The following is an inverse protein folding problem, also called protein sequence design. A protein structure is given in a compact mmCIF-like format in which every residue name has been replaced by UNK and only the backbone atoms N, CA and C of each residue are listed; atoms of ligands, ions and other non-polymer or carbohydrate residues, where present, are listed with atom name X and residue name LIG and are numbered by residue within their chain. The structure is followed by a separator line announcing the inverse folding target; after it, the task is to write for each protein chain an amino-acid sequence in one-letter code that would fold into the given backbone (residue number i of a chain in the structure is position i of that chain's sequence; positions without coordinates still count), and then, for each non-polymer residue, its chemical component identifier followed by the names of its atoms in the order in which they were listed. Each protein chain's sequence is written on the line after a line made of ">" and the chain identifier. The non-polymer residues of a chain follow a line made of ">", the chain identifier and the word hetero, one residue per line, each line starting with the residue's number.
data_IF_663665013083
#
_entry.id   IF_663665013083
#
_cell.length_a   1.000
_cell.length_b   1.000
_cell.length_c   1.000
_cell.angle_alpha   90.00
_cell.angle_beta   90.00
_cell.angle_gamma   90.00
#
_symmetry.space_group_name_H-M   'P 1'
#
loop_
_entity.id
_entity.type
_entity.pdbx_description
1 polymer ?
#
# COMPACT_ATOMS: atom_id res chain seq x y z
N UNK A 1 -29.74 -45.94 -24.30
CA UNK A 1 -29.14 -45.01 -22.97
C UNK A 1 -27.95 -44.40 -23.26
N UNK A 2 -27.68 -43.30 -23.66
CA UNK A 2 -26.50 -42.80 -23.83
C UNK A 2 -26.39 -41.82 -22.80
N UNK A 3 -25.16 -42.16 -22.08
CA UNK A 3 -24.66 -41.43 -21.07
C UNK A 3 -23.59 -40.28 -20.76
N UNK A 4 -25.09 -39.46 -21.14
CA UNK A 4 -23.93 -37.91 -21.09
C UNK A 4 -22.68 -37.81 -20.02
N UNK A 5 -21.76 -38.07 -20.43
CA UNK A 5 -20.34 -37.85 -19.64
C UNK A 5 -20.41 -36.25 -18.80
N UNK A 6 -20.94 -35.84 -18.85
CA UNK A 6 -20.35 -34.41 -18.08
C UNK A 6 -19.41 -34.32 -17.99
N UNK A 7 -18.15 -33.60 -18.60
CA UNK A 7 -16.99 -33.50 -18.49
C UNK A 7 -16.84 -32.25 -17.90
N UNK A 8 -16.51 -33.15 -16.27
CA UNK A 8 -16.04 -32.16 -15.15
C UNK A 8 -15.31 -30.95 -15.58
N UNK A 9 -15.61 -29.57 -15.58
CA UNK A 9 -14.80 -28.60 -16.19
C UNK A 9 -13.81 -28.53 -15.08
N UNK A 10 -12.15 -28.64 -16.03
CA UNK A 10 -11.15 -28.51 -14.86
C UNK A 10 -10.70 -27.06 -14.68
N UNK A 11 -10.97 -26.52 -13.54
CA UNK A 11 -10.86 -25.42 -13.62
C UNK A 11 -9.32 -25.11 -12.75
N UNK A 12 -8.70 -24.44 -14.14
CA UNK A 12 -7.16 -24.25 -13.81
C UNK A 12 -6.75 -23.51 -12.70
N UNK A 13 -5.95 -23.57 -11.84
CA UNK A 13 -5.51 -22.80 -10.89
C UNK A 13 -4.22 -22.18 -11.14
N UNK A 14 -3.88 -20.82 -10.81
CA UNK A 14 -2.83 -20.20 -10.65
C UNK A 14 -2.28 -19.57 -9.14
N UNK A 15 -1.06 -19.61 -8.91
CA UNK A 15 -0.38 -19.12 -7.71
C UNK A 15 -1.57 -17.45 -6.95
N UNK A 16 -1.98 -16.53 -7.76
CA UNK A 16 -3.31 -15.80 -7.17
C UNK A 16 -4.18 -16.40 -6.87
N UNK A 17 -4.53 -17.82 -7.69
CA UNK A 17 -5.95 -18.21 -7.09
C UNK A 17 -5.95 -19.07 -6.10
N UNK A 18 -4.79 -19.92 -5.56
CA UNK A 18 -4.29 -20.33 -4.59
C UNK A 18 -3.92 -19.26 -3.14
N UNK A 19 -3.16 -18.65 -3.27
CA UNK A 19 -3.53 -17.18 -2.50
C UNK A 19 -5.14 -16.65 -1.92
N UNK A 20 -5.96 -16.57 -3.21
CA UNK A 20 -7.38 -16.10 -2.58
C UNK A 20 -7.92 -17.35 -1.82
N UNK A 21 -7.74 -18.65 -2.20
CA UNK A 21 -8.37 -19.64 -1.12
C UNK A 21 -7.92 -19.91 -0.06
N UNK A 22 -6.33 -19.53 -0.13
CA UNK A 22 -5.45 -19.12 1.54
C UNK A 22 -6.37 -18.43 2.45
N UNK A 23 -6.48 -17.15 1.89
CA UNK A 23 -7.19 -15.98 2.66
C UNK A 23 -8.73 -16.26 2.44
N UNK A 24 -9.85 -16.73 1.36
CA UNK A 24 -11.22 -17.19 1.80
C UNK A 24 -11.90 -18.40 1.35
N UNK A 25 -12.00 -19.37 0.70
CA UNK A 25 -12.28 -20.14 0.06
C UNK A 25 -13.68 -19.79 -0.86
N UNK A 26 -14.32 -18.62 -0.44
CA UNK A 26 -15.34 -18.06 -1.09
C UNK A 26 -15.03 -17.01 -1.84
N UNK A 27 -14.06 -16.70 -1.36
CA UNK A 27 -12.98 -15.53 -2.24
C UNK A 27 -12.87 -16.31 -3.99
N UNK A 28 -12.06 -17.38 -3.54
CA UNK A 28 -11.95 -17.81 -4.77
C UNK A 28 -12.77 -18.36 -5.48
N UNK A 29 -13.98 -18.80 -5.20
CA UNK A 29 -14.86 -19.20 -5.60
C UNK A 29 -15.71 -17.81 -6.59
N UNK A 30 -16.12 -17.15 -5.75
CA UNK A 30 -16.75 -15.74 -6.23
C UNK A 30 -16.06 -15.32 -7.46
N UNK A 31 -14.26 -15.13 -7.21
CA UNK A 31 -13.92 -14.25 -8.24
C UNK A 31 -13.36 -15.59 -9.63
N UNK A 32 -14.07 -16.87 -9.62
CA UNK A 32 -14.63 -17.59 -10.58
C UNK A 32 -15.39 -17.34 -11.07
N UNK A 33 -16.55 -17.57 -10.28
CA UNK A 33 -17.83 -17.73 -10.62
C UNK A 33 -18.86 -16.48 -10.84
N UNK A 34 -18.35 -15.95 -10.11
CA UNK A 34 -19.28 -14.17 -10.06
C UNK A 34 -18.16 -13.07 -9.96
N UNK A 35 -17.03 -13.21 -10.63
CA UNK A 35 -16.49 -11.58 -11.12
C UNK A 35 -17.15 -10.52 -11.20
N UNK A 36 -18.48 -10.54 -11.46
CA UNK A 36 -19.39 -9.13 -11.17
C UNK A 36 -19.30 -8.54 -10.19
N UNK A 37 -19.40 -9.29 -9.64
CA UNK A 37 -19.69 -8.63 -7.78
C UNK A 37 -18.52 -8.14 -7.06
N UNK A 38 -17.42 -8.16 -7.59
CA UNK A 38 -16.12 -7.72 -7.51
C UNK A 38 -15.87 -6.16 -7.54
N UNK A 39 -15.80 -5.60 -6.55
CA UNK A 39 -15.23 -4.13 -5.93
C UNK A 39 -14.73 -3.79 -6.92
N UNK A 40 -14.45 -2.41 -7.63
CA UNK A 40 -12.84 -2.36 -8.15
C UNK A 40 -12.10 -1.32 -7.06
N UNK A 41 -11.38 -1.70 -7.37
CA UNK A 41 -9.79 -1.27 -6.45
C UNK A 41 -9.23 -0.13 -7.27
N UNK A 42 -9.53 0.92 -7.30
CA UNK A 42 -8.84 2.68 -8.08
C UNK A 42 -7.67 2.99 -8.18
N UNK A 43 -6.72 1.79 -6.75
CA UNK A 43 -5.19 2.19 -6.64
C UNK A 43 -5.10 0.51 -7.14
N UNK A 44 -5.26 -0.37 -7.76
CA UNK A 44 -5.03 -1.34 -8.57
C UNK A 44 -3.95 -1.02 -9.62
N UNK A 45 -4.38 0.08 -10.66
CA UNK A 45 -3.30 -0.13 -11.82
C UNK A 45 -2.31 0.52 -11.28
N UNK A 46 -2.12 1.72 -10.27
CA UNK A 46 -0.87 2.14 -10.09
C UNK A 46 -0.01 1.01 -9.29
N UNK A 47 -0.73 0.12 -8.76
CA UNK A 47 0.17 -0.99 -7.79
C UNK A 47 0.99 -1.92 -8.90
N UNK A 48 0.07 -2.38 -9.92
CA UNK A 48 0.43 -2.61 -11.17
C UNK A 48 1.11 -2.46 -11.56
N UNK A 49 1.42 -1.30 -12.23
CA UNK A 49 2.68 -0.76 -12.79
C UNK A 49 3.81 -0.43 -12.35
N UNK A 50 3.77 -0.42 -10.66
CA UNK A 50 5.27 -0.49 -9.89
C UNK A 50 5.45 -1.75 -9.84
N UNK A 51 4.78 -2.63 -9.52
CA UNK A 51 5.40 -4.20 -9.82
C UNK A 51 5.93 -4.58 -10.83
N UNK A 52 5.07 -3.90 -12.24
CA UNK A 52 5.80 -4.12 -13.80
C UNK A 52 7.11 -3.25 -13.66
N UNK A 53 7.24 -2.53 -13.04
CA UNK A 53 8.59 -1.69 -13.14
C UNK A 53 9.84 -2.00 -12.20
N UNK A 54 9.13 -2.65 -10.51
CA UNK A 54 10.62 -3.17 -10.76
C UNK A 54 10.40 -4.79 -11.37
N UNK A 55 9.76 -5.23 -12.02
CA UNK A 55 10.10 -6.47 -12.41
C UNK A 55 10.73 -6.33 -13.51
N UNK A 56 10.97 -5.43 -14.53
CA UNK A 56 11.17 -5.02 -15.40
C UNK A 56 12.97 -5.14 -15.14
N UNK A 57 13.20 -3.97 -14.25
CA UNK A 57 14.48 -3.59 -13.52
C UNK A 57 15.12 -5.44 -12.96
N UNK A 58 14.29 -5.61 -12.27
CA UNK A 58 15.17 -6.79 -11.66
C UNK A 58 15.51 -7.90 -12.70
N UNK A 59 14.78 -7.85 -13.94
CA UNK A 59 15.23 -8.44 -15.38
C UNK A 59 16.19 -8.00 -16.28
N UNK A 60 16.72 -6.78 -16.39
CA UNK A 60 17.77 -5.95 -16.86
C UNK A 60 18.77 -5.88 -16.43
N UNK A 61 18.60 -6.03 -15.02
CA UNK A 61 19.88 -6.81 -14.19
C UNK A 61 20.61 -8.12 -14.54
N UNK A 62 20.22 -8.70 -15.32
CA UNK A 62 20.26 -9.89 -15.52
C UNK A 62 20.92 -10.09 -17.22
N UNK A 63 22.11 -9.80 -17.73
CA UNK A 63 22.70 -9.52 -19.10
C UNK A 63 22.37 -10.75 -19.66
N UNK A 64 21.76 -11.17 -20.65
CA UNK A 64 21.84 -12.62 -21.31
C UNK A 64 20.80 -13.26 -20.96
N UNK A 65 19.74 -13.11 -19.96
CA UNK A 65 18.35 -13.87 -20.00
C UNK A 65 17.30 -13.28 -21.27
N UNK A 66 16.60 -14.22 -20.88
CA UNK A 66 15.26 -14.72 -22.15
C UNK A 66 13.77 -14.57 -21.36
N UNK A 67 12.92 -13.74 -21.86
CA UNK A 67 12.03 -13.62 -21.32
C UNK A 67 11.12 -14.45 -22.29
N UNK A 68 10.33 -15.03 -21.18
CA UNK A 68 8.98 -16.26 -21.92
C UNK A 68 7.54 -15.45 -21.84
N UNK A 69 7.48 -15.17 -22.32
CA UNK A 69 6.07 -14.19 -22.94
C UNK A 69 5.62 -14.58 -24.24
N UNK A 70 5.17 -16.07 -24.80
CA UNK A 70 4.38 -16.46 -25.72
C UNK A 70 2.94 -15.87 -25.33
N UNK A 71 2.19 -15.85 -26.70
CA UNK A 71 0.35 -15.55 -26.39
C UNK A 71 -0.16 -16.39 -26.01
N UNK A 72 0.71 -18.12 -25.65
CA UNK A 72 -0.04 -19.23 -25.74
C UNK A 72 0.38 -19.92 -24.02
N UNK A 73 -0.50 -20.08 -23.62
CA UNK A 73 0.37 -21.03 -22.00
C UNK A 73 0.96 -22.32 -22.45
N UNK A 74 0.69 -22.95 -23.17
CA UNK A 74 1.17 -24.11 -23.93
C UNK A 74 2.74 -23.65 -24.50
N UNK A 75 2.59 -22.37 -24.99
CA UNK A 75 3.93 -21.95 -25.92
C UNK A 75 5.05 -21.60 -24.98
N UNK A 76 4.70 -21.17 -23.73
CA UNK A 76 4.80 -20.79 -22.36
C UNK A 76 5.77 -21.99 -22.15
N UNK A 77 4.49 -22.73 -21.70
CA UNK A 77 5.11 -24.35 -21.48
C UNK A 77 6.08 -25.19 -22.11
N UNK A 78 6.10 -24.77 -23.25
CA UNK A 78 6.66 -25.23 -24.18
C UNK A 78 8.37 -24.85 -24.45
N UNK A 79 8.46 -23.49 -24.68
CA UNK A 79 9.53 -22.67 -24.33
C UNK A 79 10.44 -22.61 -23.30
N UNK A 80 9.86 -22.70 -21.93
CA UNK A 80 10.74 -23.20 -20.64
C UNK A 80 11.05 -23.92 -20.66
N UNK A 81 10.46 -25.51 -21.05
CA UNK A 81 10.86 -26.72 -21.40
C UNK A 81 12.46 -26.64 -22.38
N UNK A 82 12.26 -26.10 -23.56
CA UNK A 82 13.06 -26.13 -24.61
C UNK A 82 14.25 -25.65 -24.15
N UNK A 83 14.36 -24.06 -22.62
CA UNK A 83 15.26 -23.10 -22.66
C UNK A 83 16.53 -24.44 -21.88
N UNK A 84 15.26 -25.24 -20.81
CA UNK A 84 16.21 -25.55 -19.88
C UNK A 84 16.89 -27.02 -20.17
N UNK A 85 15.83 -27.18 -21.31
CA UNK A 85 16.86 -28.90 -21.82
C UNK A 85 17.47 -28.39 -23.04
N UNK A 86 17.41 -27.69 -23.35
CA UNK A 86 18.54 -26.86 -24.18
C UNK A 86 19.84 -26.69 -23.73
N UNK A 87 19.96 -26.12 -22.35
CA UNK A 87 20.89 -25.98 -21.44
C UNK A 87 21.33 -24.24 -21.77
N UNK A 88 20.13 -23.52 -22.25
CA UNK A 88 20.43 -21.87 -21.66
C UNK A 88 21.21 -21.64 -20.86
N UNK A 89 22.18 -20.52 -21.11
CA UNK A 89 23.26 -20.29 -20.32
C UNK A 89 22.81 -19.32 -19.08
N UNK A 90 21.83 -18.41 -19.41
CA UNK A 90 21.06 -16.89 -18.30
C UNK A 90 20.43 -17.56 -17.74
N UNK A 91 19.64 -16.30 -17.26
CA UNK A 91 18.29 -16.40 -16.77
C UNK A 91 17.48 -16.58 -17.16
N UNK A 92 16.13 -17.10 -17.41
CA UNK A 92 14.76 -17.58 -17.71
C UNK A 92 14.10 -15.96 -17.20
N UNK A 93 13.32 -15.69 -17.40
CA UNK A 93 12.26 -14.91 -16.94
C UNK A 93 11.08 -15.23 -17.26
N UNK A 94 9.91 -14.96 -16.25
CA UNK A 94 9.01 -15.69 -16.46
C UNK A 94 8.75 -16.97 -16.78
N UNK A 95 9.42 -17.80 -16.01
CA UNK A 95 9.53 -19.23 -16.27
C UNK A 95 8.37 -20.46 -16.09
N UNK A 96 7.40 -20.86 -16.78
CA UNK A 96 6.48 -21.09 -16.83
C UNK A 96 6.64 -22.18 -16.92
N UNK A 97 5.69 -23.00 -15.17
CA UNK A 97 5.97 -24.65 -15.13
C UNK A 97 3.81 -24.56 -14.73
N UNK A 98 3.62 -26.09 -14.36
CA UNK A 98 2.45 -26.66 -14.61
C UNK A 98 2.40 -28.25 -13.90
N UNK A 99 2.04 -28.40 -12.43
CA UNK A 99 1.47 -29.22 -12.16
C UNK A 99 0.31 -29.53 -11.49
N UNK A 100 -0.22 -30.64 -11.90
CA UNK A 100 -1.69 -31.02 -11.53
C UNK A 100 -2.47 -29.38 -11.74
N UNK A 101 -2.39 -29.19 -12.87
CA UNK A 101 -3.48 -28.30 -12.87
C UNK A 101 -3.19 -26.59 -12.60
N UNK A 102 -1.98 -26.56 -11.68
CA UNK A 102 -1.64 -25.18 -10.86
C UNK A 102 -0.92 -24.93 -11.94
N UNK A 103 -0.66 -23.53 -12.27
CA UNK A 103 -0.04 -22.83 -12.89
C UNK A 103 0.91 -21.86 -12.56
N UNK A 104 2.18 -21.78 -12.55
CA UNK A 104 2.86 -20.53 -11.69
C UNK A 104 4.06 -20.36 -12.63
N UNK A 105 4.42 -18.91 -12.82
CA UNK A 105 5.59 -18.22 -13.60
C UNK A 105 6.54 -17.66 -12.15
N UNK A 106 7.66 -18.03 -13.12
CA UNK A 106 8.49 -17.74 -12.16
C UNK A 106 9.21 -16.34 -12.83
N UNK A 107 9.29 -15.46 -11.48
CA UNK A 107 9.85 -14.13 -12.30
C UNK A 107 11.56 -14.62 -12.39
N UNK A 108 12.48 -14.88 -11.96
CA UNK A 108 13.46 -15.03 -12.53
C UNK A 108 14.37 -16.39 -11.92
N UNK A 109 14.44 -17.51 -13.01
CA UNK A 109 14.95 -18.59 -12.92
C UNK A 109 16.71 -18.68 -13.41
N UNK A 110 17.56 -19.16 -12.54
CA UNK A 110 18.71 -18.88 -13.21
C UNK A 110 19.79 -20.32 -12.45
N UNK A 111 20.75 -20.43 -13.40
CA UNK A 111 21.19 -22.12 -13.00
C UNK A 111 22.20 -21.44 -11.78
N UNK A 112 22.51 -22.27 -10.87
CA UNK A 112 23.56 -22.39 -9.76
C UNK A 112 24.90 -23.17 -10.42
N UNK A 113 25.65 -22.53 -9.39
CA UNK A 113 26.90 -22.89 -9.44
C UNK A 113 27.11 -24.88 -8.86
N UNK A 114 27.47 -25.70 -9.62
CA UNK A 114 27.49 -26.68 -9.29
C UNK A 114 26.36 -27.67 -9.64
N UNK A 115 25.49 -26.95 -10.46
CA UNK A 115 24.09 -27.60 -10.87
C UNK A 115 23.41 -27.15 -10.41
N UNK A 116 21.74 -27.41 -11.23
CA UNK A 116 20.58 -26.85 -10.40
C UNK A 116 20.06 -25.65 -10.59
N UNK A 117 19.03 -25.15 -10.03
CA UNK A 117 18.24 -23.96 -9.82
C UNK A 117 18.43 -23.12 -8.93
N UNK A 118 18.47 -21.83 -8.86
CA UNK A 118 17.75 -20.99 -8.08
C UNK A 118 16.35 -19.95 -8.81
N UNK A 119 15.77 -20.20 -7.95
CA UNK A 119 14.19 -19.04 -8.11
C UNK A 119 13.96 -17.98 -7.73
N UNK A 120 13.41 -16.79 -7.99
CA UNK A 120 13.36 -15.73 -7.40
C UNK A 120 12.66 -14.90 -7.68
N UNK A 121 11.18 -15.09 -6.40
CA UNK A 121 10.12 -14.28 -6.99
C UNK A 121 10.79 -12.58 -6.45
N UNK A 122 9.97 -11.84 -7.70
CA UNK A 122 10.29 -10.37 -7.24
C UNK A 122 9.40 -9.34 -6.73
N UNK A 123 9.55 -8.73 -5.56
CA UNK A 123 8.45 -8.06 -4.93
C UNK A 123 9.11 -6.71 -4.91
N UNK A 124 7.98 -5.77 -4.77
CA UNK A 124 8.02 -4.54 -5.32
C UNK A 124 8.07 -3.86 -3.12
N UNK A 125 7.99 -4.99 -2.16
CA UNK A 125 7.86 -4.23 -1.26
C UNK A 125 10.05 -4.45 -1.08
N UNK A 126 9.74 -3.81 0.51
CA UNK A 126 11.37 -3.55 1.42
C UNK A 126 11.37 -4.26 2.20
N UNK A 127 10.80 -5.68 2.30
CA UNK A 127 10.95 -6.64 3.35
C UNK A 127 10.10 -7.93 2.39
N UNK A 128 10.10 -9.00 2.93
CA UNK A 128 9.41 -9.97 2.93
C UNK A 128 8.28 -10.27 4.01
N UNK A 129 6.77 -10.42 2.95
CA UNK A 129 5.86 -10.57 4.01
C UNK A 129 4.96 -11.89 4.45
N UNK A 130 4.47 -12.48 5.05
CA UNK A 130 3.74 -13.65 5.45
C UNK A 130 3.25 -14.35 4.50
N UNK A 131 2.08 -13.71 3.47
CA UNK A 131 1.55 -13.93 2.28
C UNK A 131 2.59 -14.36 1.47
N UNK A 132 3.77 -13.42 1.09
CA UNK A 132 5.11 -14.42 0.06
C UNK A 132 5.87 -15.77 0.35
N UNK A 133 5.54 -16.01 1.64
CA UNK A 133 5.96 -17.53 1.81
C UNK A 133 5.15 -18.26 1.04
N UNK A 134 3.72 -18.62 1.32
CA UNK A 134 2.50 -18.61 0.51
C UNK A 134 2.78 -19.07 -1.10
N UNK A 135 2.74 -17.89 -1.66
CA UNK A 135 3.49 -17.42 -2.82
C UNK A 135 4.54 -18.38 -3.41
N UNK A 136 5.82 -18.19 -2.80
CA UNK A 136 6.54 -19.08 -3.04
C UNK A 136 6.57 -20.78 -2.50
N UNK A 137 5.80 -20.94 -1.82
CA UNK A 137 5.72 -22.61 -1.55
C UNK A 137 5.17 -23.17 -2.84
N UNK A 138 4.03 -22.56 -2.93
CA UNK A 138 3.28 -23.24 -4.04
C UNK A 138 4.31 -23.00 -5.33
N UNK A 139 4.81 -22.09 -5.76
CA UNK A 139 5.82 -21.93 -6.82
C UNK A 139 6.68 -23.16 -6.62
N UNK A 140 6.97 -23.49 -5.76
CA UNK A 140 8.93 -24.11 -5.14
C UNK A 140 7.68 -25.94 -5.45
N UNK A 141 6.70 -26.14 -4.87
CA UNK A 141 6.07 -27.22 -4.83
C UNK A 141 5.35 -27.55 -6.54
N UNK A 142 4.99 -26.78 -7.57
CA UNK A 142 5.17 -26.87 -8.60
C UNK A 142 6.02 -27.04 -9.50
N UNK A 143 7.16 -26.41 -9.38
CA UNK A 143 8.62 -26.41 -9.71
C UNK A 143 9.08 -28.33 -9.70
N UNK A 144 9.19 -28.27 -8.12
CA UNK A 144 9.83 -29.67 -7.85
C UNK A 144 8.84 -30.88 -8.76
N UNK A 145 7.37 -30.72 -8.79
CA UNK A 145 7.02 -31.66 -9.10
C UNK A 145 7.05 -31.80 -10.62
N UNK A 146 7.37 -30.19 -11.59
CA UNK A 146 7.89 -30.71 -12.83
C UNK A 146 9.11 -30.94 -13.08
N UNK A 147 9.74 -31.81 -12.03
CA UNK A 147 11.18 -32.26 -11.85
C UNK A 147 12.77 -31.39 -12.01
N UNK A 148 12.14 -30.11 -11.23
CA UNK A 148 13.41 -29.06 -11.42
C UNK A 148 14.27 -28.98 -10.16
N UNK A 149 15.48 -29.33 -10.23
CA UNK A 149 16.21 -29.52 -9.02
C UNK A 149 16.73 -28.18 -8.46
N UNK A 150 15.88 -27.69 -7.56
CA UNK A 150 15.80 -27.06 -7.08
C UNK A 150 17.07 -26.50 -5.62
N UNK A 151 17.78 -25.85 -6.08
CA UNK A 151 18.88 -25.69 -4.86
C UNK A 151 18.68 -23.96 -3.94
N UNK A 152 17.21 -23.26 -4.40
CA UNK A 152 17.58 -21.72 -4.06
C UNK A 152 16.34 -21.49 -4.40
N UNK A 153 15.14 -20.91 -3.15
CA UNK A 153 14.05 -20.49 -3.48
C UNK A 153 14.05 -18.91 -3.21
N UNK A 154 14.13 -17.81 -3.59
CA UNK A 154 13.59 -16.45 -2.71
C UNK A 154 13.15 -15.58 -3.32
N UNK A 155 12.38 -14.74 -2.18
CA UNK A 155 12.12 -13.44 -2.33
C UNK A 155 13.11 -12.33 -2.73
N UNK A 156 12.69 -11.54 -3.64
CA UNK A 156 13.76 -11.09 -4.24
C UNK A 156 13.15 -9.43 -3.92
N UNK A 157 13.47 -8.51 -3.20
CA UNK A 157 12.64 -7.68 -2.31
C UNK A 157 13.88 -6.39 -2.71
N UNK A 158 13.26 -5.12 -2.65
CA UNK A 158 13.91 -3.87 -2.37
C UNK A 158 14.63 -3.28 -1.46
N UNK A 159 16.06 -3.38 -1.34
CA UNK A 159 16.37 -2.77 -0.52
C UNK A 159 16.04 -1.10 -0.44
N UNK A 160 15.89 -1.28 0.59
CA UNK A 160 15.34 0.14 1.57
C UNK A 160 17.17 1.12 1.56
N UNK A 161 18.00 0.76 1.53
CA UNK A 161 18.92 1.32 2.07
C UNK A 161 19.87 2.03 0.79
N UNK A 162 19.72 1.08 -0.69
CA UNK A 162 19.53 1.54 -1.92
C UNK A 162 19.55 3.29 -2.09
N UNK A 163 21.12 4.07 -2.86
CA UNK A 163 20.72 5.40 -2.88
C UNK A 163 21.11 4.75 -4.47
N UNK A 164 20.27 5.67 -5.63
CA UNK A 164 20.54 5.98 -6.96
C UNK A 164 21.46 6.64 -7.28
N UNK A 165 22.55 6.42 -7.58
CA UNK A 165 23.91 7.42 -7.53
C UNK A 165 24.00 7.59 -8.86
N UNK A 166 23.72 7.15 -10.40
CA UNK A 166 23.37 7.71 -11.24
C UNK A 166 22.57 7.17 -11.95
N UNK A 167 22.02 7.84 -12.66
CA UNK A 167 20.50 8.19 -13.52
C UNK A 167 20.31 6.29 -14.20
N UNK A 168 19.58 5.31 -14.18
CA UNK A 168 19.36 3.76 -14.71
C UNK A 168 20.31 2.62 -14.27
N UNK A 169 21.38 3.39 -13.23
CA UNK A 169 22.43 2.39 -12.78
C UNK A 169 21.63 1.48 -10.96
N UNK A 170 20.84 0.69 -11.31
CA UNK A 170 20.29 -0.35 -10.52
C UNK A 170 20.63 -1.55 -9.76
N UNK A 171 22.06 -1.42 -9.72
CA UNK A 171 22.70 -2.25 -9.41
C UNK A 171 23.09 -2.56 -8.06
N UNK A 172 22.46 -3.53 -7.47
CA UNK A 172 22.51 -3.44 -5.72
C UNK A 172 20.90 -2.75 -5.09
N UNK A 173 20.05 -2.23 -6.28
CA UNK A 173 18.74 -2.34 -5.27
C UNK A 173 17.97 -3.27 -4.95
N UNK A 174 18.45 -4.97 -4.87
CA UNK A 174 17.61 -6.25 -4.46
C UNK A 174 18.33 -6.46 -3.69
N UNK A 175 17.54 -7.45 -2.66
CA UNK A 175 18.09 -7.78 -1.64
C UNK A 175 17.51 -9.65 -1.83
N UNK A 176 17.68 -10.50 -2.12
CA UNK A 176 17.29 -11.84 -1.75
C UNK A 176 17.34 -12.15 -0.72
N UNK A 177 16.10 -12.67 -0.31
CA UNK A 177 16.25 -13.63 1.22
C UNK A 177 15.90 -15.39 0.68
N UNK A 178 16.77 -15.85 0.94
CA UNK A 178 16.41 -17.24 0.41
C UNK A 178 15.69 -18.42 1.64
N UNK A 179 14.41 -18.48 1.41
CA UNK A 179 13.28 -18.39 1.98
C UNK A 179 13.24 -20.58 2.08
N UNK A 180 13.60 -21.24 0.86
CA UNK A 180 13.69 -22.56 0.47
C UNK A 180 13.77 -23.86 1.85
N UNK A 181 14.87 -23.43 2.73
CA UNK A 181 14.67 -24.09 4.02
C UNK A 181 13.84 -24.07 5.17
N UNK A 182 13.18 -23.23 4.97
CA UNK A 182 11.72 -22.47 6.35
C UNK A 182 10.55 -22.93 5.34
N UNK A 183 10.82 -23.41 4.31
CA UNK A 183 8.90 -23.60 3.54
C UNK A 183 8.78 -24.91 3.42
N UNK A 184 9.82 -26.02 3.77
CA UNK A 184 9.62 -27.27 3.86
C UNK A 184 8.34 -28.22 3.62
N UNK A 185 8.02 -27.84 5.12
CA UNK A 185 6.54 -27.97 5.66
C UNK A 185 5.61 -27.45 4.90
N UNK A 186 5.99 -26.26 4.55
CA UNK A 186 4.80 -25.38 4.07
C UNK A 186 4.36 -26.19 2.85
N UNK A 187 4.97 -26.12 1.81
CA UNK A 187 5.22 -27.44 0.35
C UNK A 187 4.96 -28.64 0.66
N UNK A 188 4.66 -29.48 1.65
CA UNK A 188 4.65 -30.48 1.99
C UNK A 188 2.95 -30.76 1.83
N UNK A 189 2.26 -29.34 2.73
CA UNK A 189 1.16 -29.26 2.43
C UNK A 189 -0.13 -28.75 1.21
N UNK A 190 0.76 -28.39 -0.07
CA UNK A 190 0.59 -28.10 -1.27
C UNK A 190 -0.34 -28.57 -1.97
N UNK A 191 -0.18 -29.86 -2.23
CA UNK A 191 -0.85 -30.99 -2.83
C UNK A 191 -2.38 -31.27 -2.33
N UNK A 192 -2.85 -31.53 -1.00
CA UNK A 192 -4.02 -31.00 -0.33
C UNK A 192 -4.56 -29.83 -0.40
N UNK A 193 -3.10 -28.68 -0.14
CA UNK A 193 -4.40 -27.17 -0.20
C UNK A 193 -4.86 -26.92 -1.80
N UNK A 194 -4.49 -27.81 -3.05
CA UNK A 194 -4.79 -28.08 -4.02
C UNK A 194 -6.23 -28.27 -4.40
N UNK A 195 -6.17 -29.64 -3.82
CA UNK A 195 -7.16 -30.60 -3.80
C UNK A 195 -8.43 -29.66 -2.90
N UNK A 196 -7.99 -29.11 -1.71
CA UNK A 196 -9.76 -28.21 -1.20
C UNK A 196 -9.77 -27.33 -1.97
N UNK A 197 -9.24 -26.53 -2.81
CA UNK A 197 -9.77 -25.02 -3.63
C UNK A 197 -10.15 -25.68 -4.81
N UNK A 198 -9.81 -27.19 -5.13
CA UNK A 198 -10.85 -27.44 -6.39
C UNK A 198 -11.88 -28.00 -6.10
N UNK A 199 -11.58 -28.54 -4.91
CA UNK A 199 -13.25 -28.91 -4.35
C UNK A 199 -14.35 -27.68 -4.05
N UNK A 200 -13.78 -27.07 -3.81
CA UNK A 200 -14.34 -25.63 -3.35
C UNK A 200 -14.97 -24.97 -4.40
N UNK A 201 -13.94 -25.12 -5.42
CA UNK A 201 -14.40 -24.69 -6.85
C UNK A 201 -15.74 -25.20 -7.69
N UNK A 202 -15.77 -26.42 -7.24
CA UNK A 202 -16.70 -27.44 -7.71
C UNK A 202 -17.88 -27.73 -7.11
N UNK A 203 -17.92 -27.37 -5.76
CA UNK A 203 -19.34 -26.79 -5.04
C UNK A 203 -19.73 -25.76 -5.12
N UNK A 204 -20.90 -25.50 -3.88
CA UNK A 204 -21.59 -24.44 -4.38
C UNK A 204 -20.80 -23.44 -3.61
N UNK A 205 -21.94 -22.63 -3.43
CA UNK A 205 -20.37 -20.72 -2.72
C UNK A 205 -20.59 -21.46 -1.41
N UNK A 206 -19.23 -21.31 -1.08
CA UNK A 206 -18.95 -21.35 -0.09
C UNK A 206 -19.33 -20.75 1.38
N UNK A 207 -20.06 -21.48 2.42
CA UNK A 207 -20.54 -20.46 3.42
C UNK A 207 -19.20 -20.26 4.30
N UNK A 208 -18.69 -18.81 4.29
CA UNK A 208 -17.70 -18.15 5.44
C UNK A 208 -18.46 -17.12 5.69
N UNK A 209 -18.27 -16.81 7.27
CA UNK A 209 -18.38 -15.54 7.96
C UNK A 209 -17.68 -14.51 7.46
N UNK A 210 -18.00 -13.45 7.60
CA UNK A 210 -16.83 -12.21 7.50
C UNK A 210 -16.18 -11.77 9.17
N UNK A 211 -14.63 -11.52 8.63
CA UNK A 211 -13.51 -11.57 9.64
C UNK A 211 -12.90 -10.96 9.41
N UNK A 212 -11.45 -11.35 10.30
CA UNK A 212 -10.32 -10.72 9.76
C UNK A 212 -9.64 -10.52 8.50
N UNK A 213 -9.97 -11.83 7.91
CA UNK A 213 -9.97 -12.22 6.60
C UNK A 213 -10.06 -11.99 5.40
N UNK A 214 -11.18 -10.71 5.41
CA UNK A 214 -11.60 -9.69 4.78
C UNK A 214 -10.45 -8.42 4.19
N UNK A 215 -10.28 -8.53 5.62
CA UNK A 215 -8.85 -7.00 5.49
C UNK A 215 -7.56 -7.38 5.38
N UNK A 216 -7.37 -9.01 5.52
CA UNK A 216 -5.91 -9.08 5.78
C UNK A 216 -5.94 -10.44 5.17
N UNK A 217 -4.97 -10.65 4.29
CA UNK A 217 -3.61 -10.19 3.76
C UNK A 217 -3.78 -9.34 3.43
N UNK A 218 -5.34 -9.09 2.10
CA UNK A 218 -5.28 -8.16 1.64
C UNK A 218 -6.72 -7.73 1.55
N UNK A 219 -7.35 -6.50 1.50
CA UNK A 219 -8.80 -6.02 1.58
C UNK A 219 -9.47 -7.41 0.40
N UNK A 220 -10.75 -7.51 0.97
CA UNK A 220 -11.39 -8.18 -0.09
C UNK A 220 -12.11 -7.86 -1.16
N UNK A 221 -12.52 -8.26 -2.35
CA UNK A 221 -13.14 -7.01 -3.51
C UNK A 221 -14.53 -7.47 -3.14
N UNK A 222 -14.78 -8.80 -2.66
CA UNK A 222 -16.09 -9.30 -2.38
C UNK A 222 -16.81 -9.04 -1.13
N UNK A 223 -16.13 -7.90 -0.13
CA UNK A 223 -16.80 -7.66 1.04
C UNK A 223 -18.07 -6.73 1.29
N UNK A 224 -18.47 -5.76 0.30
CA UNK A 224 -19.83 -5.76 0.11
C UNK A 224 -20.73 -6.88 -0.42
N UNK A 225 -20.41 -7.53 -0.93
CA UNK A 225 -21.44 -8.64 -1.42
C UNK A 225 -21.59 -9.44 -0.40
N UNK A 226 -20.58 -9.73 0.58
CA UNK A 226 -20.56 -10.93 1.79
C UNK A 226 -21.27 -10.13 3.10
N UNK A 227 -21.51 -8.55 2.65
CA UNK A 227 -21.79 -7.42 3.68
C UNK A 227 -23.35 -7.57 3.90
N UNK A 228 -23.65 -7.99 2.21
CA UNK A 228 -25.31 -7.54 1.78
C UNK A 228 -26.48 -8.31 3.12
N UNK A 229 -26.38 -9.36 3.84
CA UNK A 229 -27.24 -9.78 4.21
C UNK A 229 -27.09 -9.60 5.35
N UNK A 230 -25.75 -9.31 6.57
CA UNK A 230 -25.78 -8.58 8.00
C UNK A 230 -26.55 -7.73 8.27
N UNK A 231 -26.99 -8.23 9.38
CA UNK A 231 -28.21 -6.81 9.97
C UNK A 231 -27.56 -6.28 10.08
N UNK A 232 -27.79 -4.21 9.54
CA UNK A 232 -27.10 -3.31 9.59
C UNK A 232 -26.84 -3.05 10.96
N UNK A 233 -25.29 -2.32 10.91
CA UNK A 233 -24.58 -2.28 12.31
C UNK A 233 -25.24 -0.56 12.78
N UNK A 234 -25.29 -0.45 13.49
CA UNK A 234 -25.29 0.40 14.25
C UNK A 234 -25.57 2.35 13.39
N UNK A 235 -26.04 2.95 13.81
CA UNK A 235 -25.63 4.01 12.47
C UNK A 235 -24.03 4.80 13.85
N UNK A 236 -23.68 4.17 14.71
CA UNK A 236 -22.42 4.57 15.53
C UNK A 236 -21.56 3.61 16.11
N UNK A 237 -21.03 2.99 15.17
CA UNK A 237 -20.34 2.08 15.30
C UNK A 237 -18.78 1.63 16.28
N UNK A 238 -18.59 1.60 17.65
CA UNK A 238 -17.57 1.32 18.20
C UNK A 238 -16.08 1.75 17.58
N UNK A 239 -16.17 1.70 16.86
CA UNK A 239 -15.19 0.95 15.39
C UNK A 239 -14.57 2.70 14.77
N UNK A 240 -15.68 4.05 15.10
CA UNK A 240 -15.18 5.34 14.73
C UNK A 240 -14.18 5.92 15.79
N UNK A 241 -13.89 5.21 16.63
CA UNK A 241 -12.79 5.90 17.82
C UNK A 241 -11.90 5.46 17.52
N UNK A 242 -10.96 6.62 17.64
CA UNK A 242 -9.88 6.46 16.71
C UNK A 242 -8.43 5.34 16.84
N UNK A 243 -7.67 5.23 16.80
CA UNK A 243 -6.48 4.38 16.64
C UNK A 243 -6.88 2.81 17.44
N UNK A 244 -7.92 2.43 16.60
CA UNK A 244 -8.51 0.61 16.84
C UNK A 244 -8.63 0.32 18.43
N UNK A 245 -9.45 1.77 19.17
CA UNK A 245 -10.32 1.66 20.90
C UNK A 245 -11.41 1.12 20.32
N UNK A 246 -12.02 0.96 19.48
CA UNK A 246 -13.16 0.47 19.26
C UNK A 246 -13.23 -1.12 19.44
N UNK A 247 -11.95 -1.44 19.19
CA UNK A 247 -11.67 -3.28 19.14
C UNK A 247 -12.40 -3.73 20.85
N UNK A 248 -11.60 -3.36 21.41
CA UNK A 248 -11.55 -3.62 23.23
C UNK A 248 -13.26 -3.54 23.17
N UNK A 249 -14.17 -2.73 23.06
CA UNK A 249 -15.54 -2.45 23.43
C UNK A 249 -16.44 -3.68 22.24
N UNK A 250 -15.72 -3.94 20.75
CA UNK A 250 -16.38 -4.77 20.26
C UNK A 250 -16.29 -6.56 21.11
N UNK A 251 -15.06 -6.80 21.63
CA UNK A 251 -14.34 -7.81 22.47
C UNK A 251 -15.72 -8.33 23.69
N UNK A 252 -16.21 -6.97 24.15
CA UNK A 252 -17.50 -7.16 25.15
C UNK A 252 -18.59 -7.03 24.54
N UNK A 253 -18.79 -7.23 23.06
CA UNK A 253 -19.90 -7.66 22.75
C UNK A 253 -20.94 -5.82 22.73
N UNK A 254 -20.10 -4.63 22.69
CA UNK A 254 -20.85 -3.58 22.49
C UNK A 254 -20.20 -3.14 21.18
N UNK A 255 -20.97 -2.65 20.29
CA UNK A 255 -21.25 -2.56 18.95
C UNK A 255 -21.49 -1.08 18.52
N UNK A 256 -22.04 -0.41 19.45
CA UNK A 256 -22.85 0.94 19.20
C UNK A 256 -22.00 1.83 20.36
N UNK A 257 -21.47 3.15 19.45
CA UNK A 257 -20.39 3.89 20.75
C UNK A 257 -21.30 4.50 21.57
N UNK A 258 -23.22 4.73 21.19
CA UNK A 258 -23.88 5.47 21.92
C UNK A 258 -24.18 4.69 23.22
N UNK A 259 -23.90 3.03 23.17
CA UNK A 259 -24.11 2.52 24.05
C UNK A 259 -22.82 2.48 25.51
N UNK A 260 -21.87 3.21 25.41
CA UNK A 260 -20.76 3.24 25.98
C UNK A 260 -21.13 4.36 27.14
N UNK A 261 -20.43 3.68 28.55
CA UNK A 261 -20.84 4.87 29.36
C UNK A 261 -19.54 6.04 29.22
N UNK A 262 -19.38 7.09 29.70
CA UNK A 262 -18.75 8.09 29.62
C UNK A 262 -17.77 7.54 29.79
N UNK A 263 -18.17 7.59 32.04
CA UNK A 263 -16.90 7.04 32.48
C UNK A 263 -15.48 6.08 32.40
N UNK A 264 -16.03 4.94 31.16
CA UNK A 264 -15.29 4.08 30.64
C UNK A 264 -14.48 4.35 29.84
N UNK A 265 -14.81 5.87 29.87
CA UNK A 265 -13.44 6.67 28.58
C UNK A 265 -12.29 7.52 28.59
N UNK A 266 -11.39 7.80 28.01
CA UNK A 266 -10.45 8.43 28.02
C UNK A 266 -11.18 10.08 27.82
N UNK A 267 -10.91 11.39 27.92
CA UNK A 267 -11.24 12.32 28.01
C UNK A 267 -11.75 12.62 26.25
N UNK A 268 -10.41 11.91 25.45
CA UNK A 268 -10.83 11.89 23.80
C UNK A 268 -11.95 11.13 23.85
N UNK A 269 -12.11 10.42 23.77
CA UNK A 269 -13.43 9.28 23.24
C UNK A 269 -14.39 9.56 24.27
N UNK A 270 -14.50 10.75 25.81
CA UNK A 270 -16.29 11.02 26.37
C UNK A 270 -16.32 12.32 25.34
N UNK A 271 -15.68 13.03 24.99
CA UNK A 271 -16.00 14.34 23.73
C UNK A 271 -16.47 13.62 22.09
N UNK A 272 -16.27 12.58 21.99
CA UNK A 272 -16.30 11.87 20.92
C UNK A 272 -18.06 11.15 20.95
N UNK A 273 -17.94 10.56 21.89
CA UNK A 273 -19.25 9.80 22.62
C UNK A 273 -19.78 11.30 22.65
N UNK A 274 -19.81 12.35 23.16
CA UNK A 274 -20.79 13.38 23.52
C UNK A 274 -21.05 14.28 22.23
N UNK A 275 -20.07 14.46 21.16
CA UNK A 275 -20.34 15.30 20.25
C UNK A 275 -21.50 14.16 19.25
N UNK A 276 -21.20 13.12 18.97
CA UNK A 276 -22.33 11.97 18.92
C UNK A 276 -23.75 12.34 18.93
N UNK A 277 -23.44 11.92 20.65
CA UNK A 277 -24.62 11.80 21.17
C UNK A 277 -25.90 13.03 20.85
N UNK A 278 -25.29 13.96 21.15
CA UNK A 278 -25.84 15.41 21.01
C UNK A 278 -25.98 16.00 19.32
N UNK A 279 -24.97 15.64 19.01
CA UNK A 279 -25.07 16.11 17.32
C UNK A 279 -24.24 16.94 17.01
N UNK A 280 -23.82 17.71 18.44
CA UNK A 280 -23.00 19.08 17.71
C UNK A 280 -21.28 18.97 18.22
N UNK A 281 -20.69 18.94 16.83
CA UNK A 281 -19.44 19.46 16.91
C UNK A 281 -18.66 20.14 17.89
N UNK A 282 -17.50 19.25 18.04
CA UNK A 282 -16.80 19.64 19.39
C UNK A 282 -16.15 20.76 19.47
N UNK A 283 -15.93 21.96 19.80
CA UNK A 283 -15.19 22.74 19.29
C UNK A 283 -14.97 24.04 20.67
N UNK A 284 -13.16 23.92 20.96
CA UNK A 284 -13.03 24.26 22.62
C UNK A 284 -11.98 25.91 21.50
N UNK A 285 -12.77 26.57 21.29
CA UNK A 285 -11.47 27.95 20.92
C UNK A 285 -11.03 28.67 22.22
N UNK A 286 -10.82 28.66 23.35
CA UNK A 286 -10.31 29.03 24.24
C UNK A 286 -8.97 28.38 24.57
N UNK A 287 -9.09 26.60 24.36
CA UNK A 287 -7.96 25.94 24.61
C UNK A 287 -7.30 25.77 23.44
N UNK A 288 -7.68 26.11 21.90
CA UNK A 288 -6.96 26.60 21.30
C UNK A 288 -5.89 27.54 21.02
N UNK A 289 -7.04 28.58 21.90
CA UNK A 289 -6.38 30.18 21.96
C UNK A 289 -4.81 30.01 22.81
N UNK A 290 -5.47 29.15 23.89
CA UNK A 290 -3.77 29.03 25.00
C UNK A 290 -3.11 28.21 24.14
N UNK A 291 -3.51 27.11 23.69
CA UNK A 291 -2.55 25.99 22.78
C UNK A 291 -1.32 27.24 22.00
N UNK A 292 -2.35 28.33 21.64
CA UNK A 292 -1.51 28.86 20.40
C UNK A 292 -0.79 29.98 21.10
N UNK A 293 -1.02 30.60 22.02
CA UNK A 293 -0.66 31.78 23.10
C UNK A 293 0.94 31.70 22.82
N UNK A 294 1.63 30.92 22.82
CA UNK A 294 3.67 30.72 22.67
C UNK A 294 3.37 30.69 21.27
N UNK A 295 3.06 30.26 20.35
CA UNK A 295 3.45 30.27 18.82
C UNK A 295 4.27 31.82 18.56
N UNK A 296 5.33 31.73 18.12
CA UNK A 296 6.09 32.60 17.49
C UNK A 296 5.50 33.47 16.11
N UNK A 297 5.44 34.44 16.15
CA UNK A 297 5.60 35.40 14.58
C UNK A 297 6.72 35.27 13.66
N UNK A 298 6.45 35.41 12.54
CA UNK A 298 5.12 34.96 11.63
C UNK A 298 5.21 33.48 11.75
N UNK A 299 3.81 32.90 11.74
CA UNK A 299 3.47 32.01 11.55
C UNK A 299 3.07 31.31 9.99
N UNK A 300 4.06 29.86 9.74
CA UNK A 300 3.85 29.29 8.47
C UNK A 300 2.92 28.33 8.61
N UNK A 301 2.36 27.96 8.09
CA UNK A 301 1.24 26.88 7.87
C UNK A 301 1.42 26.38 6.81
N UNK A 302 2.45 24.85 6.44
CA UNK A 302 2.67 24.51 5.72
C UNK A 302 2.36 22.67 5.54
N UNK A 303 1.99 22.57 4.35
CA UNK A 303 1.51 21.08 4.20
C UNK A 303 1.96 20.99 2.51
N UNK A 304 2.50 19.39 2.90
CA UNK A 304 3.44 19.14 1.35
C UNK A 304 2.42 17.60 0.77
N UNK A 305 2.56 17.29 -0.10
CA UNK A 305 2.18 16.52 -0.90
C UNK A 305 3.52 15.69 -1.64
N UNK A 306 3.63 14.65 -1.72
CA UNK A 306 4.85 13.60 -1.56
C UNK A 306 4.22 12.58 -2.81
N UNK A 307 5.82 11.89 -3.28
CA UNK A 307 5.54 10.73 -4.30
C UNK A 307 6.61 9.96 -3.50
N UNK A 308 6.23 8.85 -3.47
CA UNK A 308 7.40 8.26 -2.60
C UNK A 308 7.79 6.29 -3.46
N UNK A 309 8.16 6.68 -4.84
CA UNK A 309 8.23 5.42 -5.46
C UNK A 309 9.46 4.54 -5.04
N UNK A 310 8.69 3.46 -5.52
CA UNK A 310 9.28 2.19 -5.11
C UNK A 310 10.51 1.79 -5.88
N UNK A 311 11.10 2.19 -7.01
CA UNK A 311 12.24 2.94 -7.38
C UNK A 311 12.59 4.35 -7.33
N UNK A 312 13.98 4.45 -7.08
CA UNK A 312 14.31 5.83 -7.21
C UNK A 312 14.49 5.60 -8.75
N UNK A 313 13.78 7.39 -9.07
CA UNK A 313 13.87 8.17 -10.21
C UNK A 313 15.13 9.29 -10.36
N UNK A 314 15.34 9.82 -9.43
CA UNK A 314 16.57 11.28 -9.21
C UNK A 314 17.22 10.64 -8.90
N UNK A 315 18.44 10.92 -8.91
CA UNK A 315 20.27 10.55 -8.37
C UNK A 315 20.03 11.30 -7.00
N UNK A 316 20.90 10.23 -5.89
CA UNK A 316 20.86 10.84 -4.68
C UNK A 316 19.26 10.58 -3.95
N UNK A 317 18.74 9.51 -4.44
CA UNK A 317 17.23 9.23 -3.82
C UNK A 317 16.92 8.35 -4.00
N UNK A 318 16.99 7.41 -2.53
CA UNK A 318 15.81 6.05 -1.78
C UNK A 318 14.59 6.01 -2.27
N UNK A 319 14.69 4.30 -2.70
CA UNK A 319 13.24 3.46 -2.25
C UNK A 319 12.28 3.93 -1.29
N UNK A 320 10.93 4.30 -1.29
CA UNK A 320 10.28 4.82 -0.80
C UNK A 320 10.22 6.17 0.08
N UNK A 321 11.37 7.12 -0.25
CA UNK A 321 11.70 8.25 -0.26
C UNK A 321 10.77 9.15 -0.56
N UNK A 322 9.88 9.89 0.48
CA UNK A 322 9.21 11.19 1.02
C UNK A 322 10.08 12.49 -0.23
N UNK A 323 9.63 12.49 -1.50
CA UNK A 323 10.40 13.03 -1.93
C UNK A 323 9.10 14.44 -2.49
N UNK A 324 8.99 15.44 -2.42
CA UNK A 324 7.97 16.67 -1.58
C UNK A 324 7.64 17.00 -3.46
N UNK A 325 6.54 16.98 -4.15
CA UNK A 325 6.38 17.72 -6.01
C UNK A 325 5.21 19.00 -5.77
N UNK A 326 4.71 18.97 -4.38
CA UNK A 326 3.34 20.00 -3.80
C UNK A 326 3.81 20.87 -2.95
N UNK A 327 3.86 21.87 -2.28
CA UNK A 327 3.57 22.49 -0.89
C UNK A 327 2.17 23.63 -0.97
N UNK A 328 1.96 23.48 -0.17
CA UNK A 328 0.89 24.84 0.54
C UNK A 328 1.14 25.50 1.80
N UNK A 329 1.46 26.74 1.68
CA UNK A 329 1.97 27.27 2.63
C UNK A 329 1.11 28.67 3.16
N UNK A 330 0.53 28.84 4.01
CA UNK A 330 0.30 30.18 4.10
C UNK A 330 1.02 30.67 5.40
N UNK A 331 1.24 31.65 5.02
CA UNK A 331 2.25 32.91 6.08
C UNK A 331 1.14 33.97 6.48
N UNK A 332 1.02 33.76 7.95
CA UNK A 332 0.12 34.53 9.25
C UNK A 332 1.05 35.74 9.81
N UNK A 333 0.59 36.69 9.48
CA UNK A 333 1.74 38.01 10.55
C UNK A 333 0.99 38.42 11.74
N UNK A 334 1.65 39.09 12.49
CA UNK A 334 0.82 39.93 13.65
C UNK A 334 0.19 40.24 13.12
N UNK A 335 -1.38 40.63 13.38
CA UNK A 335 -2.34 41.39 13.09
C UNK A 335 -2.98 40.79 12.01
N UNK A 336 -3.24 39.53 12.00
CA UNK A 336 -3.97 38.74 11.40
C UNK A 336 -3.45 38.56 9.43
N UNK A 337 -2.93 39.69 9.21
CA UNK A 337 -2.46 39.25 7.79
C UNK A 337 -2.07 38.01 7.30
N UNK A 338 -2.99 37.34 5.96
CA UNK A 338 -2.23 35.83 5.55
C UNK A 338 -2.25 35.95 4.09
N UNK A 339 -1.10 35.52 3.90
CA UNK A 339 -0.52 35.80 2.67
C UNK A 339 -0.17 33.93 2.07
N UNK A 340 -0.97 33.68 0.69
CA UNK A 340 -0.68 32.26 0.35
C UNK A 340 0.34 32.35 -0.65
N UNK A 341 1.36 31.37 -0.56
CA UNK A 341 2.28 30.34 -2.03
C UNK A 341 1.90 28.97 -1.91
N UNK A 342 2.41 28.45 -2.97
CA UNK A 342 2.37 27.29 -3.52
C UNK A 342 3.63 26.70 -4.40
N UNK A 343 4.01 25.52 -3.79
CA UNK A 343 4.52 25.03 -5.17
C UNK A 343 4.11 24.04 -5.70
N UNK A 344 4.35 23.44 -7.43
CA UNK A 344 3.85 22.10 -8.14
C UNK A 344 4.71 21.93 -8.84
N UNK A 345 4.93 20.80 -9.22
CA UNK A 345 5.88 20.27 -10.19
C UNK A 345 5.02 18.87 -10.44
N UNK A 346 5.18 19.27 -11.78
CA UNK A 346 3.74 18.57 -12.84
C UNK A 346 4.84 17.99 -14.31
N UNK A 347 6.10 17.87 -14.07
CA UNK A 347 6.99 17.85 -15.80
C UNK A 347 8.14 16.44 -15.51
N UNK A 348 7.40 15.78 -14.38
CA UNK A 348 8.26 14.69 -14.36
C UNK A 348 10.07 15.19 -13.83
N UNK A 349 10.36 16.01 -13.73
CA UNK A 349 12.00 16.70 -13.00
C UNK A 349 12.27 16.62 -11.94
N UNK A 350 13.14 16.53 -11.33
CA UNK A 350 13.62 16.08 -9.77
C UNK A 350 12.92 17.37 -9.34
N UNK A 351 11.93 17.70 -8.32
CA UNK A 351 11.18 18.64 -7.94
C UNK A 351 11.58 19.43 -6.63
N UNK A 352 12.62 18.47 -6.01
CA UNK A 352 13.55 18.84 -4.57
C UNK A 352 13.89 19.76 -4.83
N UNK A 353 15.09 19.91 -5.46
CA UNK A 353 15.85 22.08 -5.73
C UNK A 353 14.84 22.88 -5.63
N UNK A 354 13.52 22.92 -6.26
CA UNK A 354 12.68 24.16 -7.12
C UNK A 354 11.97 24.23 -5.55
N UNK A 355 11.22 22.91 -5.19
CA UNK A 355 10.65 22.79 -3.60
C UNK A 355 11.39 23.52 -2.71
N UNK A 356 12.71 23.17 -2.51
CA UNK A 356 13.63 23.73 -0.98
C UNK A 356 14.07 24.97 -1.26
N UNK A 357 13.72 25.50 -2.48
CA UNK A 357 14.40 27.03 -2.74
C UNK A 357 13.09 27.63 -2.82
N UNK A 358 11.99 27.58 -3.42
CA UNK A 358 10.88 27.71 -3.00
C UNK A 358 10.50 28.33 -1.45
N UNK A 359 10.54 26.90 -0.73
CA UNK A 359 10.02 27.30 0.96
C UNK A 359 11.34 28.24 1.58
N UNK A 360 12.56 28.73 1.14
CA UNK A 360 13.55 29.13 1.91
C UNK A 360 13.21 30.80 1.13
N UNK A 361 12.69 30.85 0.18
CA UNK A 361 12.23 32.55 -0.34
C UNK A 361 10.92 32.83 0.25
N UNK A 362 9.99 32.03 0.16
CA UNK A 362 8.80 32.20 0.87
C UNK A 362 8.65 32.49 2.99
N UNK A 363 9.13 31.42 3.12
CA UNK A 363 9.38 31.48 4.56
C UNK A 363 10.52 32.11 5.35
N UNK A 364 10.15 33.12 6.01
CA UNK A 364 11.03 34.28 6.78
C UNK A 364 11.74 33.31 7.86
N UNK A 365 13.14 34.08 7.73
CA UNK A 365 13.80 33.56 8.78
C UNK A 365 13.79 33.80 10.59
N UNK A 366 13.18 32.86 10.89
CA UNK A 366 12.42 32.63 12.58
C UNK A 366 11.21 32.70 12.47
N UNK A 367 10.40 32.06 11.28
CA UNK A 367 8.70 31.75 11.40
C UNK A 367 8.94 30.41 12.12
N UNK A 368 7.78 30.13 12.85
CA UNK A 368 7.72 29.33 13.39
C UNK A 368 6.24 28.30 12.09
N UNK A 369 6.78 27.67 12.08
CA UNK A 369 6.47 26.24 11.34
C UNK A 369 5.63 25.13 11.86
N UNK A 370 3.88 25.54 11.29
CA UNK A 370 2.82 24.71 11.90
C UNK A 370 2.54 23.72 10.78
N UNK A 371 2.22 22.50 11.21
CA UNK A 371 1.75 21.67 10.38
C UNK A 371 1.09 20.52 10.91
N UNK A 372 0.40 20.21 10.62
CA UNK A 372 -0.96 18.89 11.08
C UNK A 372 -0.20 17.68 11.49
N UNK A 373 0.44 17.22 10.52
CA UNK A 373 1.51 16.07 11.19
C UNK A 373 2.95 16.49 11.39
N UNK A 374 3.70 17.44 12.41
CA UNK A 374 4.78 17.63 12.06
C UNK A 374 5.97 17.11 11.82
N UNK A 375 5.78 15.30 11.96
CA UNK A 375 6.61 14.68 12.25
C UNK A 375 7.07 14.06 10.93
N UNK A 376 5.88 14.28 10.27
CA UNK A 376 6.03 14.26 8.16
C UNK A 376 7.09 15.17 7.73
N UNK A 377 6.20 16.51 8.73
CA UNK A 377 6.83 17.92 7.40
C UNK A 377 8.21 18.08 8.19
N UNK A 378 8.63 17.42 9.04
CA UNK A 378 9.99 17.94 9.70
C UNK A 378 10.47 16.51 8.84
N UNK A 379 10.51 15.71 8.49
CA UNK A 379 11.03 14.58 7.88
C UNK A 379 11.58 15.14 6.19
N UNK A 380 10.78 15.32 5.89
CA UNK A 380 10.71 15.87 4.36
C UNK A 380 11.44 17.29 4.84
N UNK A 381 11.51 17.89 4.81
CA UNK A 381 12.69 19.08 5.15
C UNK A 381 13.82 18.68 5.95
N UNK A 382 13.91 18.08 6.72
CA UNK A 382 15.71 17.10 6.91
C UNK A 382 15.94 16.56 5.74
N UNK A 383 14.96 16.16 4.56
CA UNK A 383 16.06 15.45 3.85
C UNK A 383 16.14 16.51 2.63
N UNK A 384 15.56 17.33 2.74
CA UNK A 384 15.91 18.39 1.91
C UNK A 384 16.70 19.17 2.15
N UNK A 385 17.00 19.38 3.48
CA UNK A 385 18.17 20.29 3.69
C UNK A 385 19.17 19.28 3.48
N UNK A 386 19.48 17.75 4.21
CA UNK A 386 20.34 16.90 3.94
C UNK A 386 21.17 16.85 2.13
N UNK A 387 19.89 17.34 1.40
CA UNK A 387 20.33 16.83 -0.41
C UNK A 387 20.64 17.78 -0.54
N UNK A 388 20.31 18.96 -0.41
CA UNK A 388 20.96 20.62 -0.65
C UNK A 388 21.70 21.16 0.84
N UNK A 389 23.01 21.27 0.42
CA UNK A 389 24.01 22.03 1.37
C UNK A 389 23.78 23.44 1.15
N UNK A 390 23.86 23.90 0.10
CA UNK A 390 23.59 25.17 0.20
C UNK A 390 22.74 25.77 1.14
N UNK A 391 21.60 25.46 0.62
CA UNK A 391 20.09 25.46 1.52
C UNK A 391 20.17 25.65 3.12
N UNK A 392 20.04 24.24 3.40
CA UNK A 392 20.85 23.88 4.55
C UNK A 392 20.88 24.46 5.65
N UNK A 393 21.54 25.74 5.85
CA UNK A 393 21.72 26.76 6.63
C UNK A 393 20.42 27.75 7.10
N UNK A 394 19.37 27.60 5.88
CA UNK A 394 17.89 27.85 6.02
C UNK A 394 16.72 26.89 6.28
N UNK A 395 17.06 25.76 6.10
CA UNK A 395 15.98 24.61 6.42
C UNK A 395 16.14 24.10 7.58
N UNK A 396 17.46 23.74 7.99
CA UNK A 396 18.10 22.99 9.41
C UNK A 396 17.05 23.47 10.30
N UNK A 397 17.27 25.01 10.62
CA UNK A 397 16.99 25.58 11.78
C UNK A 397 14.86 25.07 11.91
N UNK A 398 14.44 24.58 11.26
CA UNK A 398 13.03 24.89 10.99
C UNK A 398 12.45 23.40 11.65
N UNK A 399 13.23 21.80 11.53
CA UNK A 399 12.89 20.97 12.36
C UNK A 399 13.15 21.07 13.63
N UNK A 400 14.09 22.12 14.33
CA UNK A 400 14.58 22.08 15.78
C UNK A 400 13.63 22.94 16.18
N UNK A 401 12.92 23.97 15.60
CA UNK A 401 12.45 24.76 16.36
C UNK A 401 11.00 24.19 16.46
N UNK A 402 10.12 24.64 17.66
CA UNK A 402 8.68 23.52 17.85
C UNK A 402 8.13 23.81 16.25
N UNK A 403 8.21 22.53 15.87
CA UNK A 403 7.01 22.30 15.00
C UNK A 403 5.92 21.80 15.94
N UNK A 404 4.78 22.57 15.65
CA UNK A 404 3.45 22.12 16.60
C UNK A 404 2.85 21.24 15.92
N UNK A 405 2.97 20.12 15.84
CA UNK A 405 1.47 19.27 15.31
C UNK A 405 0.57 20.15 16.49
N UNK A 406 -0.67 20.11 14.90
CA UNK A 406 -1.95 21.23 15.67
C UNK A 406 -2.47 20.31 16.63
N UNK A 407 -2.59 20.56 18.08
CA UNK A 407 -3.03 19.85 19.44
C UNK A 407 -4.51 20.70 19.13
N UNK A 408 -5.28 21.11 17.96
CA UNK A 408 -6.41 21.38 17.73
C UNK A 408 -6.76 19.80 17.89
N UNK A 409 -7.33 19.49 18.79
CA UNK A 409 -8.65 18.48 18.84
C UNK A 409 -9.44 18.39 17.00
N UNK A 410 -8.67 17.73 16.33
CA UNK A 410 -10.03 17.92 15.16
C UNK A 410 -11.01 17.80 15.45
N UNK A 411 -11.88 18.72 15.21
CA UNK A 411 -13.03 18.72 14.79
C UNK A 411 -13.60 17.88 14.13
N UNK A 412 -13.32 17.13 15.16
CA UNK A 412 -14.34 15.66 14.48
C UNK A 412 -15.90 15.67 14.52
N UNK A 413 -16.20 16.52 13.51
CA UNK A 413 -17.10 17.08 13.15
C UNK A 413 -18.07 15.43 12.22
N UNK A 414 -18.24 14.44 12.94
CA UNK A 414 -18.87 13.14 12.72
C UNK A 414 -20.09 14.18 12.38
N UNK A 415 -20.45 14.09 10.96
CA UNK A 415 -21.69 14.36 10.57
C UNK A 415 -21.89 12.62 10.14
N UNK A 416 -23.30 12.62 9.63
CA UNK A 416 -24.09 10.98 9.26
C UNK A 416 -23.37 10.86 7.89
N UNK A 417 -22.67 12.15 7.07
CA UNK A 417 -22.22 11.58 5.86
C UNK A 417 -21.01 11.69 6.10
N UNK A 418 -19.95 11.94 7.33
CA UNK A 418 -18.76 10.94 7.20
C UNK A 418 -18.85 9.49 7.73
N UNK A 419 -20.13 8.64 7.69
CA UNK A 419 -19.69 7.48 8.31
C UNK A 419 -19.97 6.63 7.28
N UNK A 420 -20.82 6.99 6.35
CA UNK A 420 -20.81 6.57 4.66
C UNK A 420 -19.74 6.76 3.76
N UNK A 421 -19.01 7.58 4.04
CA UNK A 421 -17.39 7.43 3.40
C UNK A 421 -16.36 7.10 4.37
N UNK A 422 -16.25 5.58 4.54
CA UNK A 422 -14.99 4.80 5.04
C UNK A 422 -13.77 5.39 3.99
N UNK A 423 -13.23 6.31 4.46
CA UNK A 423 -11.47 6.21 4.24
C UNK A 423 -11.46 7.73 2.86
N UNK A 424 -11.32 8.90 3.06
CA UNK A 424 -9.83 9.28 3.03
C UNK A 424 -10.57 10.51 4.09
N UNK A 425 -8.62 11.01 4.80
CA UNK A 425 -8.00 12.22 5.44
C UNK A 425 -8.56 13.28 4.74
N UNK A 426 -9.31 14.14 4.16
CA UNK A 426 -9.72 15.18 4.09
C UNK A 426 -10.30 15.97 5.17
N UNK A 427 -9.17 17.08 5.16
CA UNK A 427 -9.44 18.00 5.85
C UNK A 427 -10.87 18.75 5.26
N UNK A 428 -11.78 19.28 5.39
CA UNK A 428 -12.80 19.73 4.48
C UNK A 428 -12.09 21.00 4.49
N UNK A 429 -11.85 21.94 3.52
CA UNK A 429 -11.45 22.95 3.40
C UNK A 429 -12.79 23.97 3.82
N UNK A 430 -12.89 24.85 4.40
CA UNK A 430 -14.13 26.06 4.64
C UNK A 430 -14.16 26.33 3.05
N UNK A 431 -15.43 26.30 2.51
CA UNK A 431 -15.57 26.68 0.96
C UNK A 431 -15.24 28.37 0.85
N UNK A 432 -14.98 28.79 0.05
CA UNK A 432 -14.45 30.19 -0.15
C UNK A 432 -16.17 31.03 -0.42
N UNK A 433 -16.47 32.40 0.15
CA UNK A 433 -17.40 33.01 0.10
C UNK A 433 -17.93 32.86 -1.16
N UNK A 434 -19.19 32.82 -1.28
CA UNK A 434 -19.50 32.68 -2.44
C UNK A 434 -19.64 34.15 -3.52
N UNK A 435 -19.34 34.41 -4.71
CA UNK A 435 -19.11 34.75 -5.78
C UNK A 435 -20.19 36.55 -5.63
N UNK A 436 -19.30 37.64 -5.84
CA UNK A 436 -19.70 38.67 -6.32
C UNK A 436 -19.57 38.15 -8.14
N UNK A 437 -20.85 38.33 -8.56
CA UNK A 437 -20.79 38.60 -9.52
C UNK A 437 -20.75 39.94 -10.42
N UNK A 438 -19.61 39.50 -10.99
CA UNK A 438 -19.34 41.07 -12.05
C UNK A 438 -20.21 41.04 -13.58
N UNK A 439 -21.27 41.91 -13.64
CA UNK A 439 -21.97 42.89 -14.64
C UNK A 439 -21.07 43.37 -15.62
N UNK A 440 -20.65 42.68 -17.01
CA UNK A 440 -20.08 43.14 -17.92
C UNK A 440 -20.78 44.69 -18.71
N UNK A 441 -20.17 45.29 -19.01
CA UNK A 441 -20.12 46.44 -19.95
C UNK A 441 -19.14 46.68 -21.16
#
# INVERSE_FOLDING_TARGET
>A
MTQIRTATRRFGLSKSKITAFEQCPKKLWLATHRPDLAEQDEGAEARFATGNAVGEIACALHPGGVMVDPPSLSEALAKTSSLISGGHPGPIFEATFEHDGVLVRVDVLEKVEGGGWAAAEVKSSGKVKDYHRGDLATQVWVMREAGIDLKRAAIRHIDTKFVLLREGDYAGLFTDADLLPELEDTISTRSALVAEARAALSSEEPEREMGDHCSAPFACEFAVYCSRDLPQGPEWPVTVLPYGAGKRWLERGINDLLDLAEADLNHRHARILAATRDGIPFHDAEGARKAMAGWGWPRAWLDFETVAPAVPRWVGTRPYQQIPFQFSLHLERRGGRMTHHEFLSCDGTDPRWACAEALVENIPQGATIIAYNAAFERSVLRDLAASFPDLAPRLEPWPRRRSICCPLPATIGITATSAAVGRSRRCSRPSPPSSITAHSR
#
